data_IF_209423418532
#
_entry.id   IF_209423418532
#
_cell.length_a   1.000
_cell.length_b   1.000
_cell.length_c   1.000
_cell.angle_alpha   90.00
_cell.angle_beta   90.00
_cell.angle_gamma   90.00
#
_symmetry.space_group_name_H-M   'P 1'
#
loop_
_entity.id
_entity.type
_entity.pdbx_description
1 polymer ?
#
# COMPACT_ATOMS: atom_id res chain seq x y z
N UNK A 1 -18.04 4.55 5.35
CA UNK A 1 -18.25 2.96 5.52
C UNK A 1 -16.76 2.52 5.65
N UNK A 2 -16.61 1.63 6.63
CA UNK A 2 -15.02 0.90 6.48
C UNK A 2 -14.72 -0.26 4.88
N UNK A 3 -13.39 0.21 4.97
CA UNK A 3 -13.05 -0.59 3.49
C UNK A 3 -11.84 -1.04 3.65
N UNK A 4 -11.22 -2.00 3.25
CA UNK A 4 -9.91 -2.66 3.23
C UNK A 4 -9.55 -2.67 1.58
N UNK A 5 -8.29 -1.86 1.80
CA UNK A 5 -7.64 -1.93 0.30
C UNK A 5 -6.03 -2.60 0.45
N UNK A 6 -5.95 -4.31 -0.07
CA UNK A 6 -4.99 -4.87 -0.08
C UNK A 6 -3.52 -5.10 -1.23
N UNK A 7 -2.53 -4.47 -1.31
CA UNK A 7 -2.01 -4.68 -2.67
C UNK A 7 -1.63 -5.90 -2.98
N UNK A 8 -2.08 -6.78 -1.81
CA UNK A 8 -1.93 -8.54 -2.21
C UNK A 8 0.11 -8.68 -2.25
N UNK A 9 0.29 -9.80 -2.31
CA UNK A 9 1.91 -10.24 -2.24
C UNK A 9 3.19 -9.20 -3.53
N UNK A 10 3.54 -8.46 -3.09
CA UNK A 10 4.76 -7.75 -3.84
C UNK A 10 6.35 -8.66 -3.39
N UNK A 11 6.74 -8.42 -4.96
CA UNK A 11 8.14 -9.67 -4.52
C UNK A 11 8.95 -8.02 -4.66
N UNK A 12 9.89 -7.99 -3.57
CA UNK A 12 10.43 -6.84 -3.86
C UNK A 12 12.06 -6.90 -4.85
N UNK A 13 11.78 -7.43 -5.70
CA UNK A 13 12.76 -7.53 -7.00
C UNK A 13 12.61 -7.57 -8.02
N UNK A 14 13.30 -6.75 -9.41
CA UNK A 14 12.95 -6.75 -10.68
C UNK A 14 13.44 -7.73 -11.01
N UNK A 15 12.98 -7.95 -12.77
CA UNK A 15 13.82 -8.43 -13.71
C UNK A 15 15.48 -8.48 -13.42
N UNK A 16 16.55 -7.92 -13.53
CA UNK A 16 17.68 -7.59 -12.69
C UNK A 16 18.11 -7.98 -11.83
N UNK A 17 17.29 -8.49 -11.27
CA UNK A 17 17.70 -9.12 -9.39
C UNK A 17 18.17 -7.46 -8.30
N UNK A 18 17.85 -6.50 -8.61
CA UNK A 18 17.65 -5.16 -8.16
C UNK A 18 16.50 -5.48 -6.88
N UNK A 19 16.74 -4.88 -5.32
CA UNK A 19 16.03 -5.09 -4.41
C UNK A 19 15.91 -3.71 -3.74
N UNK A 20 14.83 -3.47 -3.99
CA UNK A 20 14.13 -2.00 -3.37
C UNK A 20 14.44 -1.97 -1.57
N UNK A 21 15.33 -0.94 -1.23
CA UNK A 21 15.43 -0.68 0.16
C UNK A 21 14.57 0.75 0.93
N UNK A 22 14.24 1.31 0.29
CA UNK A 22 12.58 1.73 0.38
C UNK A 22 11.71 1.93 0.09
N UNK A 23 10.45 2.26 0.94
CA UNK A 23 9.10 1.74 0.87
C UNK A 23 8.52 2.83 0.96
N UNK A 24 7.99 3.33 -0.82
CA UNK A 24 6.88 4.06 -0.83
C UNK A 24 5.30 3.93 -0.99
N UNK A 25 4.25 4.66 -0.28
CA UNK A 25 2.96 4.24 -0.46
C UNK A 25 2.80 5.47 -1.08
N UNK A 26 1.72 5.85 -1.85
CA UNK A 26 1.12 7.12 -2.63
C UNK A 26 -0.83 6.74 -2.13
N UNK A 27 -1.31 7.00 -1.63
CA UNK A 27 -3.08 7.11 -1.27
C UNK A 27 -3.53 8.25 -2.03
N UNK A 28 -4.61 8.18 -2.55
CA UNK A 28 -5.56 9.08 -2.89
C UNK A 28 -6.84 8.48 -2.81
N UNK A 29 -7.89 9.64 -2.53
CA UNK A 29 -8.91 9.46 -2.37
C UNK A 29 -9.53 9.94 -3.33
N UNK A 30 -10.37 9.08 -4.76
CA UNK A 30 -10.05 9.91 -5.94
C UNK A 30 -12.00 9.63 -5.98
N UNK A 31 -12.53 10.08 -4.50
CA UNK A 31 -14.36 10.20 -4.45
C UNK A 31 -14.57 11.86 -4.26
N UNK A 32 -15.80 12.56 -4.96
CA UNK A 32 -16.10 13.97 -5.04
C UNK A 32 -16.59 14.38 -3.63
N UNK A 33 -17.17 13.64 -2.76
CA UNK A 33 -18.14 14.29 -1.36
C UNK A 33 -17.22 13.93 -0.72
N UNK A 34 -16.15 13.16 0.04
CA UNK A 34 -15.75 13.57 1.62
C UNK A 34 -14.13 13.38 1.50
N UNK A 35 -14.11 14.18 3.06
CA UNK A 35 -12.62 13.28 3.28
C UNK A 35 -12.48 11.70 3.50
N UNK A 36 -11.13 11.69 3.49
CA UNK A 36 -11.22 9.94 4.26
C UNK A 36 -10.37 9.63 5.39
N UNK A 37 -10.25 8.91 6.14
CA UNK A 37 -9.11 8.50 7.01
C UNK A 37 -8.51 7.66 6.75
N UNK A 38 -7.21 6.88 6.52
CA UNK A 38 -6.49 5.76 6.31
C UNK A 38 -5.80 5.51 7.34
N UNK A 39 -5.87 4.06 7.79
CA UNK A 39 -4.32 3.12 8.54
C UNK A 39 -3.72 2.68 7.61
N UNK A 40 -1.80 2.74 7.63
CA UNK A 40 -1.60 1.76 6.49
C UNK A 40 -0.80 1.14 7.00
N UNK A 41 -0.75 -0.46 6.81
CA UNK A 41 -0.05 -1.27 7.20
C UNK A 41 0.48 -1.99 6.35
N UNK A 42 2.13 -2.28 6.74
CA UNK A 42 2.51 -3.25 5.81
C UNK A 42 3.10 -4.48 6.55
N UNK A 43 2.75 -5.55 5.89
CA UNK A 43 3.11 -7.28 5.71
C UNK A 43 3.95 -7.70 5.30
N UNK A 44 4.61 -8.70 5.85
CA UNK A 44 5.75 -9.41 5.42
C UNK A 44 4.94 -10.50 5.08
N UNK A 45 5.41 -11.45 4.12
CA UNK A 45 4.93 -13.00 4.01
C UNK A 45 6.23 -13.86 4.03
N UNK A 46 5.94 -14.36 5.22
CA UNK A 46 7.26 -15.37 5.81
C UNK A 46 7.06 -16.62 5.25
N UNK A 47 8.06 -16.94 4.75
CA UNK A 47 8.35 -18.42 3.90
C UNK A 47 7.51 -19.28 5.16
N UNK A 48 6.90 -20.29 4.03
CA UNK A 48 6.12 -21.35 4.78
C UNK A 48 6.68 -22.28 5.34
N UNK A 49 6.43 -22.77 6.79
CA UNK A 49 6.17 -24.06 7.28
C UNK A 49 5.48 -25.03 6.48
N UNK A 50 5.56 -25.80 6.78
CA UNK A 50 4.86 -27.58 5.95
C UNK A 50 3.44 -27.03 5.72
N UNK A 51 2.84 -26.38 6.43
CA UNK A 51 1.38 -25.95 6.14
C UNK A 51 0.84 -24.84 5.73
N UNK A 52 2.02 -23.82 5.12
CA UNK A 52 1.67 -22.78 4.37
C UNK A 52 1.93 -21.37 5.07
N UNK A 53 2.06 -20.55 4.11
CA UNK A 53 2.16 -18.71 4.31
C UNK A 53 1.50 -18.29 5.58
N UNK A 54 2.32 -17.40 6.44
CA UNK A 54 1.45 -16.24 7.03
C UNK A 54 2.38 -15.24 6.66
N UNK A 55 1.32 -13.92 7.18
CA UNK A 55 1.56 -12.39 7.34
C UNK A 55 2.06 -12.12 8.67
N UNK A 56 2.77 -11.28 8.59
CA UNK A 56 3.08 -10.74 10.04
C UNK A 56 3.42 -8.96 9.46
N UNK A 57 2.80 -8.56 10.22
CA UNK A 57 2.54 -7.09 10.09
C UNK A 57 3.88 -6.16 10.96
N UNK A 58 4.97 -5.64 9.98
CA UNK A 58 6.11 -5.38 10.58
C UNK A 58 6.16 -3.50 10.19
N UNK A 59 4.77 -3.39 10.21
CA UNK A 59 4.84 -1.79 10.09
C UNK A 59 3.26 -1.18 10.27
N UNK A 60 2.99 -0.49 10.78
CA UNK A 60 1.51 0.34 10.91
C UNK A 60 1.78 1.74 11.26
N UNK A 61 0.87 2.68 10.52
CA UNK A 61 0.96 4.25 10.69
C UNK A 61 -0.39 4.19 11.25
N UNK A 62 -0.77 5.39 12.24
CA UNK A 62 -1.97 5.45 12.74
C UNK A 62 -2.81 6.20 11.78
N UNK A 63 -3.91 6.88 11.65
CA UNK A 63 -4.62 7.44 10.81
C UNK A 63 -4.75 8.71 10.25
N UNK A 64 -3.92 8.41 8.95
CA UNK A 64 -3.64 9.62 8.38
C UNK A 64 -5.41 10.19 7.57
N UNK A 65 -5.30 11.30 7.60
CA UNK A 65 -6.26 12.18 6.60
C UNK A 65 -6.21 12.53 5.35
N UNK A 66 -7.12 12.19 4.52
CA UNK A 66 -7.09 12.68 2.99
C UNK A 66 -8.29 13.17 2.86
N UNK A 67 -8.04 14.72 1.74
CA UNK A 67 -8.77 15.35 0.78
C UNK A 67 -9.08 14.63 -0.60
N UNK A 68 -10.11 14.93 -0.56
CA UNK A 68 -11.26 14.69 -1.93
C UNK A 68 -10.32 15.18 -3.09
N UNK A 69 -10.07 13.72 -4.29
CA UNK A 69 -9.17 14.92 -5.03
C UNK A 69 -9.97 15.79 -5.97
N UNK A 70 -9.11 16.54 -6.25
CA UNK A 70 -9.70 17.82 -6.89
C UNK A 70 -10.51 18.71 -6.27
N UNK A 71 -10.02 18.98 -5.14
CA UNK A 71 -10.57 19.59 -3.93
C UNK A 71 -9.56 21.20 -4.08
N UNK A 72 -9.79 22.21 -4.06
CA UNK A 72 -9.08 23.07 -4.33
C UNK A 72 -7.98 23.58 -3.92
N UNK A 73 -7.64 22.71 -2.89
CA UNK A 73 -6.51 22.65 -1.95
C UNK A 73 -5.01 21.88 -2.48
N UNK A 74 -5.31 20.46 -2.84
CA UNK A 74 -4.31 19.78 -3.27
C UNK A 74 -4.00 19.66 -4.62
N UNK A 75 -2.64 19.39 -4.62
CA UNK A 75 -2.29 18.75 -5.82
C UNK A 75 -2.75 17.99 -6.98
N UNK A 76 -2.68 17.85 -7.67
CA UNK A 76 -3.07 16.94 -8.58
C UNK A 76 -2.91 15.31 -8.36
N UNK A 77 -1.51 15.33 -7.19
CA UNK A 77 -1.11 13.87 -7.04
C UNK A 77 -1.26 13.97 -5.89
N UNK A 78 -2.33 12.70 -4.96
CA UNK A 78 -2.51 12.44 -3.73
C UNK A 78 -1.00 12.31 -2.86
N UNK A 79 -0.81 12.36 -1.31
CA UNK A 79 0.17 12.24 -0.98
C UNK A 79 0.81 10.95 -0.88
N UNK A 80 2.04 11.29 -0.77
CA UNK A 80 3.43 9.80 -0.58
C UNK A 80 3.68 9.82 0.37
N UNK A 81 3.88 8.81 1.09
CA UNK A 81 4.29 8.31 2.39
C UNK A 81 5.75 7.45 2.35
N UNK A 82 6.94 7.83 2.15
CA UNK A 82 7.81 7.38 2.62
C UNK A 82 7.74 6.72 3.88
N UNK A 83 7.56 5.35 4.06
CA UNK A 83 7.11 4.10 5.58
C UNK A 83 8.83 3.84 5.83
N UNK A 84 9.25 4.32 7.10
CA UNK A 84 10.50 4.02 7.67
C UNK A 84 10.17 2.24 7.71
N UNK A 85 9.94 1.50 7.23
CA UNK A 85 10.27 -0.03 6.43
C UNK A 85 11.55 0.37 6.35
N UNK A 86 12.36 -0.70 6.94
CA UNK A 86 13.85 -1.19 5.86
C UNK A 86 12.79 -2.31 5.32
N UNK A 87 13.33 -2.55 4.13
CA UNK A 87 13.13 -4.31 3.46
C UNK A 87 14.04 -4.61 3.14
N UNK A 88 14.78 -4.89 4.79
CA UNK A 88 15.98 -6.00 4.54
C UNK A 88 15.73 -7.10 3.76
N UNK A 89 17.29 -7.85 3.17
CA UNK A 89 17.49 -8.56 2.02
C UNK A 89 16.40 -9.81 2.42
N UNK A 90 15.96 -9.65 3.77
CA UNK A 90 15.09 -11.03 4.03
C UNK A 90 13.54 -10.93 4.15
N UNK A 91 13.34 -9.70 3.72
CA UNK A 91 11.58 -9.00 3.44
C UNK A 91 11.71 -9.35 1.62
N UNK A 92 11.64 -10.94 1.08
CA UNK A 92 11.14 -10.81 -0.25
C UNK A 92 9.80 -11.11 -0.84
N UNK A 93 8.65 -10.98 0.03
CA UNK A 93 7.54 -10.53 -0.58
C UNK A 93 7.07 -10.06 0.72
N UNK A 94 6.49 -8.59 0.47
CA UNK A 94 5.79 -7.66 1.38
C UNK A 94 4.00 -7.66 0.67
N UNK A 95 3.59 -6.68 1.13
CA UNK A 95 2.29 -6.33 1.04
C UNK A 95 1.54 -4.96 1.66
N UNK A 96 1.28 -4.09 1.28
CA UNK A 96 0.47 -2.86 2.02
C UNK A 96 -1.16 -3.15 2.01
N UNK A 97 -1.44 -3.11 3.44
CA UNK A 97 -2.81 -2.97 3.63
C UNK A 97 -3.45 -1.51 4.03
N UNK A 98 -4.74 -0.98 3.66
CA UNK A 98 -5.37 0.23 3.74
C UNK A 98 -6.55 0.18 4.39
N UNK A 99 -7.09 0.33 6.26
CA UNK A 99 -8.14 0.09 6.28
C UNK A 99 -8.54 1.72 6.73
N UNK A 100 -9.68 2.21 6.28
CA UNK A 100 -10.38 3.37 6.36
C UNK A 100 -11.55 3.00 7.10
N UNK A 101 -11.46 4.52 7.87
CA UNK A 101 -12.71 4.77 9.18
C UNK A 101 -13.78 5.01 8.30
N UNK A 102 -14.77 4.30 8.66
CA UNK A 102 -16.36 5.07 8.56
C UNK A 102 -16.60 6.34 8.35
N UNK A 103 -16.20 7.08 9.43
CA UNK A 103 -16.03 8.65 9.56
C UNK A 103 -15.11 9.42 8.82
N UNK A 104 -14.62 10.54 8.05
CA UNK A 104 -16.24 10.90 7.81
C UNK A 104 -16.47 10.41 6.48
N UNK A 105 -15.95 9.55 5.92
CA UNK A 105 -17.51 8.94 4.73
C UNK A 105 -16.43 8.21 3.46
N UNK A 106 -15.34 9.33 3.07
CA UNK A 106 -14.98 8.71 1.74
C UNK A 106 -14.26 7.68 1.82
N UNK A 107 -14.36 6.89 2.58
CA UNK A 107 -13.30 5.97 2.66
C UNK A 107 -13.38 4.79 1.54
N UNK A 108 -14.90 4.67 1.00
CA UNK A 108 -14.84 3.31 -0.28
C UNK A 108 -13.91 3.78 -1.57
N UNK A 109 -13.25 5.37 -1.73
CA UNK A 109 -12.83 5.61 -3.07
C UNK A 109 -11.62 5.71 -2.68
N UNK A 110 -10.75 4.50 -1.86
CA UNK A 110 -9.44 5.08 -1.93
C UNK A 110 -8.60 4.17 -2.94
N UNK A 111 -7.67 5.19 -3.43
CA UNK A 111 -6.60 4.37 -4.21
C UNK A 111 -5.39 4.35 -3.54
N UNK A 112 -4.55 3.50 -3.43
CA UNK A 112 -3.01 3.22 -2.73
C UNK A 112 -2.32 2.62 -4.05
N UNK A 113 -1.31 3.15 -4.38
CA UNK A 113 -0.11 2.83 -4.95
C UNK A 113 1.33 2.60 -3.97
N UNK A 114 1.86 0.91 -4.04
CA UNK A 114 2.85 0.81 -3.38
C UNK A 114 4.14 0.52 -4.44
N UNK A 115 5.20 1.06 -3.62
CA UNK A 115 6.63 0.77 -4.66
C UNK A 115 8.08 1.29 -3.98
N UNK A 116 8.57 0.52 -3.89
CA UNK A 116 10.03 0.37 -3.83
C UNK A 116 11.12 0.86 -4.75
N UNK A 117 11.83 1.72 -4.05
CA UNK A 117 13.33 2.08 -4.94
C UNK A 117 14.00 1.40 -4.10
N UNK A 118 15.37 1.59 -5.17
CA UNK A 118 16.78 1.11 -4.81
C UNK A 118 17.16 2.31 -4.30
N UNK A 119 18.96 2.21 -3.53
CA UNK A 119 19.17 3.72 -3.17
C UNK A 119 19.35 4.63 -4.05
N UNK A 120 19.32 4.50 -5.47
CA UNK A 120 19.58 5.57 -6.58
C UNK A 120 18.34 5.98 -6.97
N UNK A 121 17.35 5.87 -5.88
CA UNK A 121 15.79 6.14 -6.48
C UNK A 121 14.93 5.64 -7.55
N UNK A 122 15.63 4.80 -8.22
CA UNK A 122 14.67 4.14 -9.06
C UNK A 122 13.67 2.88 -8.14
N UNK A 123 12.67 3.16 -9.29
CA UNK A 123 11.90 2.15 -8.73
C UNK A 123 11.65 0.57 -9.16
N UNK A 124 11.75 -0.04 -8.25
CA UNK A 124 11.87 -1.64 -8.83
C UNK A 124 11.06 -2.58 -8.78
N UNK A 125 9.66 -2.40 -7.72
CA UNK A 125 8.59 -3.19 -7.61
C UNK A 125 7.84 -1.89 -7.44
N UNK A 126 6.17 -1.78 -8.26
CA UNK A 126 4.83 -1.37 -8.21
C UNK A 126 3.90 -2.00 -8.25
N UNK A 127 2.97 -1.95 -7.32
CA UNK A 127 1.25 -2.56 -6.99
C UNK A 127 0.64 -1.28 -7.19
N UNK A 128 -0.21 -1.36 -7.78
CA UNK A 128 -2.01 -0.63 -7.23
C UNK A 128 -3.08 -1.40 -6.76
N UNK A 129 -3.44 -1.01 -5.89
CA UNK A 129 -5.18 -1.40 -6.19
C UNK A 129 -5.73 -0.23 -5.70
N UNK A 130 -7.34 -0.79 -6.56
CA UNK A 130 -7.95 0.43 -6.92
C UNK A 130 -9.58 0.05 -5.70
N UNK A 131 -10.79 0.61 -6.16
CA UNK A 131 -11.63 0.90 -4.95
C UNK A 131 -12.52 -0.60 -5.66
N UNK A 132 -12.81 -1.41 -5.30
CA UNK A 132 -13.75 -2.34 -5.08
C UNK A 132 -12.96 -3.62 -5.81
N UNK A 133 -11.47 -3.61 -5.87
CA UNK A 133 -10.35 -4.82 -6.57
C UNK A 133 -10.35 -5.57 -5.09
N UNK A 134 -10.49 -6.53 -4.71
CA UNK A 134 -10.63 -7.87 -4.07
C UNK A 134 -9.59 -8.58 -5.01
N UNK A 135 -8.38 -8.38 -4.50
CA UNK A 135 -7.34 -9.71 -5.57
C UNK A 135 -8.51 -11.02 -5.84
N UNK A 136 -8.50 -11.12 -6.52
CA UNK A 136 -8.88 -12.32 -6.98
C UNK A 136 -7.50 -13.51 -7.55
N UNK A 137 -7.32 -13.80 -6.11
CA UNK A 137 -5.67 -14.84 -6.88
C UNK A 137 -6.94 -15.62 -7.58
N UNK A 138 -6.69 -15.69 -8.69
CA UNK A 138 -6.57 -16.78 -9.91
C UNK A 138 -5.79 -17.65 -9.50
N UNK A 139 -6.22 -18.85 -8.92
CA UNK A 139 -4.86 -20.16 -8.53
C UNK A 139 -4.79 -20.53 -10.11
N UNK A 140 -3.70 -20.35 -10.70
CA UNK A 140 -2.61 -21.37 -11.63
C UNK A 140 -1.92 -22.54 -10.90
#
# INVERSE_FOLDING_TARGET
MLAVYDTGPIVNRDAGGRIGKRLFVRVENIGDEEPANVCIEVYQVTQPNAKGYAQQIIYAQNEVGLLAFGSSTTSDSGPVFELPVRLPLQVKVFGVRLTTSPDPGGGNNITATAFTVDPQGNVISFQRVLPGELNKVVPT
#
